data_IF_262732083894
#
_entry.id   IF_262732083894
#
_cell.length_a   1.000
_cell.length_b   1.000
_cell.length_c   1.000
_cell.angle_alpha   90.00
_cell.angle_beta   90.00
_cell.angle_gamma   90.00
#
_symmetry.space_group_name_H-M   'P 1'
#
loop_
_entity.id
_entity.type
_entity.pdbx_description
1 polymer ?
#
# COMPACT_ATOMS: atom_id res chain seq x y z
N UNK A 1 12.67 5.39 -14.71
CA UNK A 1 11.85 4.27 -14.15
C UNK A 1 10.81 4.28 -14.70
N UNK A 2 10.01 3.31 -15.06
CA UNK A 2 8.26 3.53 -14.95
C UNK A 2 7.60 3.26 -13.70
N UNK A 3 7.28 3.82 -12.82
CA UNK A 3 6.63 3.41 -11.61
C UNK A 3 5.37 3.09 -11.87
N UNK A 4 4.36 3.05 -13.50
CA UNK A 4 3.20 2.77 -13.55
C UNK A 4 3.52 0.96 -13.50
N UNK A 5 5.05 0.54 -14.15
CA UNK A 5 5.10 -0.84 -14.70
C UNK A 5 5.17 -1.60 -12.98
N UNK A 6 6.21 -0.90 -12.00
CA UNK A 6 6.19 -1.35 -10.95
C UNK A 6 5.21 -1.50 -9.84
N UNK A 7 3.99 -0.39 -10.12
CA UNK A 7 2.90 -0.51 -9.22
C UNK A 7 2.00 -2.15 -9.86
N UNK A 8 2.21 -2.18 -10.98
CA UNK A 8 1.40 -3.16 -11.63
C UNK A 8 2.19 -4.68 -11.39
N UNK A 9 3.40 -4.90 -11.09
CA UNK A 9 3.95 -6.04 -10.03
C UNK A 9 3.81 -6.29 -9.05
N UNK A 10 3.60 -4.74 -8.47
CA UNK A 10 3.12 -4.73 -6.72
C UNK A 10 1.83 -5.22 -6.69
N UNK A 11 0.58 -5.03 -7.91
CA UNK A 11 -0.93 -5.17 -7.80
C UNK A 11 -0.66 -6.89 -8.19
N UNK A 12 -0.16 -7.30 -9.31
CA UNK A 12 0.21 -8.79 -9.20
C UNK A 12 0.65 -9.67 -7.97
N UNK A 13 1.87 -9.33 -7.29
CA UNK A 13 2.29 -9.78 -6.04
C UNK A 13 1.26 -10.00 -4.76
N UNK A 14 0.15 -8.46 -4.86
CA UNK A 14 -0.65 -8.18 -4.03
C UNK A 14 -1.98 -9.76 -4.71
N UNK A 15 -2.12 -9.47 -5.47
CA UNK A 15 -3.53 -10.49 -6.06
C UNK A 15 -2.81 -11.96 -5.59
N UNK A 16 -1.38 -12.42 -5.68
CA UNK A 16 -0.98 -13.82 -5.84
C UNK A 16 -0.80 -14.12 -4.24
N UNK A 17 -1.10 -12.65 -3.51
CA UNK A 17 -1.08 -13.10 -1.65
C UNK A 17 0.33 -13.26 -1.47
N UNK A 18 1.40 -12.35 -1.68
CA UNK A 18 3.16 -12.32 -1.76
C UNK A 18 3.24 -11.37 -1.00
N UNK A 19 2.33 -11.41 -0.11
CA UNK A 19 2.39 -10.00 1.27
C UNK A 19 3.72 -9.55 2.00
N UNK A 20 4.54 -10.27 1.60
CA UNK A 20 6.11 -9.98 2.16
C UNK A 20 6.86 -9.24 1.08
N UNK A 21 7.19 -9.80 -0.26
CA UNK A 21 7.30 -9.28 -1.41
C UNK A 21 6.17 -8.01 -2.04
N UNK A 22 5.36 -7.70 -1.62
CA UNK A 22 4.50 -6.38 -1.99
C UNK A 22 4.78 -5.84 -1.40
N UNK A 23 5.03 -5.82 -0.05
CA UNK A 23 5.87 -4.76 1.40
C UNK A 23 7.06 -4.49 1.18
N UNK A 24 8.11 -5.43 0.44
CA UNK A 24 9.49 -4.78 0.08
C UNK A 24 9.41 -3.75 -1.03
N UNK A 25 8.76 -4.26 -1.94
CA UNK A 25 8.36 -3.49 -3.42
C UNK A 25 8.21 -2.07 -3.25
N UNK A 26 6.57 -2.21 -2.31
CA UNK A 26 6.38 -0.52 -1.96
C UNK A 26 7.29 0.31 -0.90
N UNK A 27 7.95 -0.65 -0.05
CA UNK A 27 8.56 0.09 0.74
C UNK A 27 9.91 0.51 0.06
N UNK A 28 10.49 0.20 -1.05
CA UNK A 28 11.69 0.33 -2.08
C UNK A 28 11.02 1.43 -2.36
N UNK A 29 9.80 1.59 -3.29
CA UNK A 29 9.34 3.06 -4.11
C UNK A 29 8.65 4.35 -2.93
N UNK A 30 8.44 3.64 -1.71
CA UNK A 30 8.27 4.37 -0.95
C UNK A 30 9.61 5.48 -0.72
N UNK A 31 10.25 4.81 -0.24
CA UNK A 31 12.02 5.10 -0.13
C UNK A 31 12.29 5.90 -0.98
N UNK A 32 12.18 5.23 -2.24
CA UNK A 32 13.05 6.63 -3.43
C UNK A 32 12.20 7.96 -3.82
N UNK A 33 10.34 7.85 -3.59
CA UNK A 33 9.41 8.87 -3.71
C UNK A 33 9.39 10.02 -2.30
N UNK A 34 9.85 9.39 -1.49
CA UNK A 34 10.32 10.27 -0.09
C UNK A 34 10.73 11.48 -0.23
N UNK A 35 12.25 10.82 -0.91
CA UNK A 35 13.19 11.25 -1.20
C UNK A 35 13.83 12.75 -1.91
N UNK A 36 12.72 12.30 -2.57
CA UNK A 36 12.49 13.91 -3.70
C UNK A 36 11.07 14.03 -3.75
N UNK A 37 11.12 15.79 -3.77
CA UNK A 37 10.22 16.77 -3.54
C UNK A 37 9.39 17.16 -4.68
N UNK A 38 9.47 16.12 -5.69
CA UNK A 38 8.71 16.70 -6.90
C UNK A 38 7.55 15.14 -6.25
N UNK A 39 8.08 14.16 -5.80
CA UNK A 39 7.53 12.97 -5.78
C UNK A 39 6.85 12.67 -4.29
N UNK A 40 6.75 13.64 -2.81
CA UNK A 40 7.02 13.43 -1.59
C UNK A 40 5.78 14.04 -1.25
N UNK A 41 4.67 14.17 -2.07
CA UNK A 41 3.25 14.02 -1.73
C UNK A 41 2.69 12.24 -2.51
N UNK A 42 2.90 11.88 -3.43
CA UNK A 42 2.98 10.55 -3.69
C UNK A 42 3.52 9.69 -2.64
N UNK A 43 4.52 10.25 -1.82
CA UNK A 43 4.98 8.88 -1.41
C UNK A 43 4.26 8.84 0.12
N UNK A 44 2.89 9.69 0.90
CA UNK A 44 2.42 9.35 1.69
C UNK A 44 1.68 8.17 1.45
N UNK A 45 1.27 7.99 -0.05
CA UNK A 45 0.25 7.14 -0.52
C UNK A 45 0.76 5.56 -0.83
N UNK A 46 2.28 5.88 -1.22
CA UNK A 46 2.80 4.40 -0.96
C UNK A 46 3.28 4.14 0.50
N UNK A 47 3.43 5.16 1.24
CA UNK A 47 3.70 4.62 3.12
C UNK A 47 2.44 3.88 3.21
N UNK A 48 1.51 4.85 2.94
CA UNK A 48 -0.24 4.31 3.05
C UNK A 48 -0.28 2.61 2.84
N UNK A 49 0.08 2.42 1.56
CA UNK A 49 0.17 0.94 1.26
C UNK A 49 1.20 -0.19 1.88
N UNK A 50 2.34 0.40 2.07
CA UNK A 50 3.41 -0.54 2.99
C UNK A 50 2.60 -0.54 4.29
N UNK A 51 2.09 0.37 5.12
CA UNK A 51 1.56 -0.13 6.03
C UNK A 51 0.33 -1.14 5.82
N UNK A 52 -0.69 -0.89 4.79
CA UNK A 52 -2.13 -1.88 4.56
C UNK A 52 -1.71 -3.09 4.43
N UNK A 53 -0.44 -3.57 3.73
CA UNK A 53 -0.29 -4.91 3.19
C UNK A 53 0.44 -6.08 4.24
N UNK A 54 1.39 -4.69 5.59
CA UNK A 54 1.99 -5.75 6.26
C UNK A 54 0.89 -6.00 7.19
N UNK A 55 -0.63 -5.54 7.92
CA UNK A 55 -1.81 -6.02 8.10
C UNK A 55 -2.06 -7.24 8.33
N UNK A 56 -1.72 -7.50 6.54
CA UNK A 56 -2.44 -9.08 6.76
C UNK A 56 -1.28 -10.00 7.42
N UNK A 57 0.49 -9.91 7.08
CA UNK A 57 1.32 -10.82 7.58
C UNK A 57 1.11 -10.64 9.58
N UNK A 58 0.31 -9.35 10.35
CA UNK A 58 0.56 -8.91 11.29
C UNK A 58 -0.40 -10.02 12.23
N UNK A 59 -1.65 -10.01 11.22
CA UNK A 59 -2.90 -10.24 11.84
C UNK A 59 -3.11 -12.14 11.44
N UNK A 60 -2.20 -12.76 10.76
CA UNK A 60 -1.18 -13.87 10.54
C UNK A 60 -0.62 -14.94 11.47
N UNK A 61 0.24 -14.26 12.25
CA UNK A 61 0.82 -13.76 13.01
C UNK A 61 -0.06 -13.66 14.45
N UNK A 62 -0.87 -13.41 14.61
CA UNK A 62 -2.17 -12.65 15.98
C UNK A 62 -1.41 -11.81 16.80
N UNK A 63 -0.77 -10.89 16.29
CA UNK A 63 -0.05 -9.42 16.26
C UNK A 63 -1.11 -8.73 16.48
N UNK A 64 -2.61 -8.85 16.96
CA UNK A 64 -3.68 -8.07 16.47
C UNK A 64 -4.00 -6.57 16.93
N UNK A 65 -2.57 -5.51 18.42
CA UNK A 65 -2.72 -4.55 18.40
C UNK A 65 -1.52 -4.07 17.26
N UNK A 66 -0.75 -4.32 16.97
CA UNK A 66 0.55 -4.05 15.94
C UNK A 66 -0.25 -3.75 14.57
N UNK A 67 -1.24 -4.90 13.87
CA UNK A 67 -1.90 -5.08 12.68
C UNK A 67 -2.61 -3.28 13.21
N UNK A 68 -4.21 -3.06 14.08
CA UNK A 68 -4.31 -2.15 14.39
C UNK A 68 -4.33 -0.93 14.05
N UNK A 69 -2.47 -0.36 14.67
CA UNK A 69 -1.74 0.55 14.65
C UNK A 69 -0.88 0.90 13.26
N UNK A 70 -0.85 -0.12 12.49
CA UNK A 70 -0.06 0.17 10.98
C UNK A 70 -1.47 0.51 10.07
N UNK A 71 -2.54 -0.45 10.52
CA UNK A 71 -3.64 0.04 9.97
C UNK A 71 -4.21 1.58 10.28
N UNK A 72 -4.66 2.24 11.00
CA UNK A 72 -4.95 3.28 11.52
C UNK A 72 -3.90 4.30 10.67
N UNK A 73 -2.46 3.59 10.15
CA UNK A 73 -1.58 4.54 9.60
C UNK A 73 -2.11 4.77 8.08
N UNK A 74 -2.42 3.32 7.98
CA UNK A 74 -2.96 3.50 6.08
C UNK A 74 -3.99 4.43 6.11
N UNK A 75 -5.30 4.63 6.96
CA UNK A 75 -6.54 5.08 7.17
C UNK A 75 -6.15 6.68 7.09
N UNK A 76 -5.32 7.14 7.81
CA UNK A 76 -4.36 8.41 7.84
C UNK A 76 -4.34 9.02 6.72
N UNK A 77 -3.90 8.03 5.35
CA UNK A 77 -3.16 8.81 4.61
C UNK A 77 -3.89 8.31 3.29
N UNK A 78 -4.86 7.16 3.23
CA UNK A 78 -5.67 6.84 2.03
C UNK A 78 -6.53 8.02 1.13
N UNK A 79 -7.03 8.69 2.27
CA UNK A 79 -7.46 9.97 1.39
C UNK A 79 -6.87 10.66 0.55
N UNK A 80 -5.63 10.42 0.26
CA UNK A 80 -4.63 11.13 -1.03
C UNK A 80 -4.38 10.37 -1.91
N UNK A 81 -5.02 9.30 -1.88
CA UNK A 81 -5.18 8.20 -3.31
C UNK A 81 -6.52 9.60 -4.18
N UNK A 82 -7.56 9.69 -3.43
CA UNK A 82 -8.33 10.62 -4.01
C UNK A 82 -8.35 12.46 -4.11
N UNK A 83 -7.66 12.57 -3.62
CA UNK A 83 -6.95 13.68 -3.67
C UNK A 83 -6.31 14.23 -4.45
N UNK A 84 -4.68 13.51 -4.68
CA UNK A 84 -3.89 13.86 -5.51
C UNK A 84 -4.29 13.82 -6.66
N UNK A 85 -3.85 14.73 -8.21
CA UNK A 85 -3.75 14.68 -9.20
C UNK A 85 -2.27 13.61 -9.83
N UNK A 86 -2.73 12.17 -9.90
CA UNK A 86 -1.18 11.84 -10.45
C UNK A 86 -1.04 10.94 -11.46
N UNK A 87 -0.41 10.62 -12.35
CA UNK A 87 -0.51 9.76 -13.42
C UNK A 87 -0.49 8.42 -12.95
N UNK A 88 -0.38 8.25 -11.75
CA UNK A 88 -0.59 6.56 -11.24
C UNK A 88 -1.82 6.28 -10.41
N UNK A 89 -2.50 7.05 -10.43
CA UNK A 89 -4.17 7.07 -9.97
C UNK A 89 -4.70 6.24 -10.03
N UNK A 90 -5.26 5.56 -11.13
CA UNK A 90 -6.08 4.42 -11.61
C UNK A 90 -4.85 3.03 -10.52
N UNK A 91 -3.90 2.95 -10.70
CA UNK A 91 -2.79 1.90 -9.94
C UNK A 91 -3.63 1.91 -8.43
N UNK A 92 -3.16 3.15 -7.99
CA UNK A 92 -3.09 3.63 -6.37
C UNK A 92 -4.92 3.08 -5.89
N UNK A 93 -6.06 3.58 -6.94
CA UNK A 93 -7.07 3.15 -6.68
C UNK A 93 -7.66 1.56 -6.77
N UNK A 94 -6.63 1.60 -7.52
CA UNK A 94 -6.98 -0.65 -8.11
C UNK A 94 -6.66 -1.29 -6.36
N UNK A 95 -5.02 -1.32 -6.63
CA UNK A 95 -4.36 -1.62 -4.60
C UNK A 95 -5.49 -1.37 -3.64
N UNK A 96 -6.06 -0.25 -3.33
CA UNK A 96 -6.62 0.33 -2.79
C UNK A 96 -8.28 -0.57 -2.13
N UNK A 97 -8.56 -0.45 -3.67
CA UNK A 97 -9.90 -1.77 -3.69
C UNK A 97 -9.34 -3.18 -3.22
N UNK A 98 -8.49 -3.44 -3.34
CA UNK A 98 -7.87 -4.95 -3.39
C UNK A 98 -7.49 -4.93 -1.90
N UNK A 99 -6.83 -4.06 -1.07
CA UNK A 99 -6.53 -4.26 -0.09
C UNK A 99 -7.76 -4.35 0.74
N UNK A 100 -8.69 -3.27 0.30
CA UNK A 100 -10.18 -3.38 1.16
C UNK A 100 -10.68 -5.28 1.06
N UNK A 101 -11.38 -5.07 -0.33
CA UNK A 101 -11.63 -6.57 -0.32
C UNK A 101 -11.23 -7.67 0.27
N UNK A 102 -9.38 -7.63 0.35
CA UNK A 102 -9.22 -9.10 1.07
C UNK A 102 -9.32 -8.93 2.66
N UNK A 103 -9.18 -7.68 3.08
CA UNK A 103 -9.42 -6.73 4.83
C UNK A 103 -10.78 -7.35 5.14
N UNK A 104 -11.95 -7.21 4.00
CA UNK A 104 -13.29 -7.96 4.79
C UNK A 104 -13.33 -9.52 4.76
N UNK A 105 -12.26 -10.08 3.50
CA UNK A 105 -12.26 -11.58 3.28
C UNK A 105 -11.95 -12.34 4.61
N UNK A 106 -10.97 -11.44 5.08
CA UNK A 106 -9.83 -11.88 6.67
C UNK A 106 -10.97 -11.47 7.99
N UNK A 107 -11.77 -10.87 7.96
CA UNK A 107 -13.23 -10.30 9.05
C UNK A 107 -14.35 -11.32 9.37
N UNK A 108 -14.15 -12.19 8.29
CA UNK A 108 -15.44 -13.27 8.29
C UNK A 108 -14.88 -14.54 8.66
#
# INVERSE_FOLDING_TARGET
>A
MDIKLQLEDIIKLFKDKEFVKCHDELEHLWREYKNDESTRKESFILKAFTNAVVVFELENMNRIQHSKNVWNTYKKYEYLIDKLDSVNKSQYIELKELIYKYKEELDK
#
